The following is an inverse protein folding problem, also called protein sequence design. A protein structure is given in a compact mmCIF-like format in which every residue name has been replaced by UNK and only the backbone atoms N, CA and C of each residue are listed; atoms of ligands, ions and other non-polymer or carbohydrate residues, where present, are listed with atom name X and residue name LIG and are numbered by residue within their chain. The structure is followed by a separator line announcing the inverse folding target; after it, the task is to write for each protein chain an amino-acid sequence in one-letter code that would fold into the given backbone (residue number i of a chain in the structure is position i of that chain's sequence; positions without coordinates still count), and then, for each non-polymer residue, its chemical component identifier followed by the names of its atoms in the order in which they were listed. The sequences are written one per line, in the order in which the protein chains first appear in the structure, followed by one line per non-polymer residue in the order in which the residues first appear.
data_IF_941296347677
#
_entry.id   IF_941296347677
#
_cell.length_a   1.000
_cell.length_b   1.000
_cell.length_c   1.000
_cell.angle_alpha   90.00
_cell.angle_beta   90.00
_cell.angle_gamma   90.00
#
_symmetry.space_group_name_H-M   'P 1'
#
loop_
_entity.id
_entity.type
_entity.pdbx_description
1 polymer ?
#
# COMPACT_ATOMS: atom_id res chain seq x y z
N UNK A 1 -14.59 9.71 -15.65
CA UNK A 1 -13.96 9.67 -14.91
C UNK A 1 -13.78 10.57 -13.27
N UNK A 2 -13.84 10.27 -12.38
CA UNK A 2 -13.54 11.57 -10.60
C UNK A 2 -12.25 11.46 -10.26
N UNK A 3 -11.91 12.44 -10.65
CA UNK A 3 -10.83 13.07 -10.16
C UNK A 3 -10.40 13.60 -8.45
N UNK A 4 -10.97 13.95 -7.93
CA UNK A 4 -11.74 14.26 -6.68
C UNK A 4 -11.46 13.05 -5.56
N UNK A 5 -11.05 11.77 -5.97
CA UNK A 5 -11.40 10.63 -5.31
C UNK A 5 -9.65 10.08 -5.71
N UNK A 6 -8.91 10.31 -4.43
CA UNK A 6 -7.88 8.82 -5.13
C UNK A 6 -7.73 7.85 -3.57
N UNK A 7 -7.13 6.89 -4.40
CA UNK A 7 -7.25 5.65 -3.27
C UNK A 7 -5.63 5.17 -3.04
N UNK A 8 -4.97 5.88 -1.66
CA UNK A 8 -3.95 5.48 -1.19
C UNK A 8 -3.79 3.82 -1.26
N UNK A 9 -3.13 3.56 -1.28
CA UNK A 9 -2.38 1.96 -0.65
C UNK A 9 -0.88 1.64 -0.01
N UNK A 10 -0.54 0.34 0.68
CA UNK A 10 0.56 0.12 0.58
C UNK A 10 0.43 -1.48 1.05
N UNK A 11 1.49 -2.04 0.49
CA UNK A 11 1.44 -3.65 0.89
C UNK A 11 2.43 -3.79 1.21
N UNK A 12 2.07 -5.10 2.21
CA UNK A 12 3.18 -5.78 2.96
C UNK A 12 3.09 -7.36 2.42
N UNK A 13 4.36 -7.83 2.88
CA UNK A 13 4.96 -8.64 1.68
C UNK A 13 5.28 -9.50 2.88
N UNK A 14 5.24 -10.81 2.64
CA UNK A 14 6.58 -11.85 3.58
C UNK A 14 7.54 -11.82 2.94
N UNK A 15 8.55 -12.12 4.27
CA UNK A 15 10.08 -10.95 4.08
C UNK A 15 11.04 -11.37 4.89
N UNK A 16 12.12 -11.95 4.64
CA UNK A 16 12.97 -12.50 5.29
C UNK A 16 14.52 -11.55 5.47
N UNK A 17 14.83 -12.22 6.66
CA UNK A 17 16.73 -11.33 6.44
C UNK A 17 17.69 -12.47 5.86
N UNK A 18 18.31 -12.79 4.91
CA UNK A 18 19.00 -13.26 4.51
C UNK A 18 20.91 -12.88 4.56
N UNK A 19 21.36 -13.19 5.67
CA UNK A 19 22.68 -12.69 5.43
C UNK A 19 22.96 -11.10 5.52
N UNK A 20 21.62 -10.26 6.34
CA UNK A 20 21.77 -9.15 6.62
C UNK A 20 21.15 -8.49 5.31
N UNK A 21 20.62 -8.73 4.43
CA UNK A 21 19.90 -8.77 3.20
C UNK A 21 18.48 -8.99 3.04
N UNK A 22 17.22 -8.13 3.22
CA UNK A 22 16.06 -8.24 3.19
C UNK A 22 15.54 -8.72 1.78
N UNK A 23 14.89 -9.57 1.64
CA UNK A 23 14.04 -10.33 0.39
C UNK A 23 12.73 -10.31 0.89
N UNK A 24 11.58 -9.95 -0.09
CA UNK A 24 10.25 -10.32 0.13
C UNK A 24 9.93 -10.93 -1.04
N UNK A 25 8.60 -11.78 -0.66
CA UNK A 25 7.89 -12.26 -1.65
C UNK A 25 5.99 -11.70 -1.58
N UNK A 26 5.44 -13.19 -1.76
CA UNK A 26 4.45 -12.96 -2.10
C UNK A 26 3.25 -11.60 -1.13
N UNK A 27 2.45 -10.85 -1.54
CA UNK A 27 1.57 -10.04 -0.77
C UNK A 27 0.86 -11.08 0.34
N UNK A 28 0.74 -9.84 1.25
CA UNK A 28 0.33 -10.63 2.55
C UNK A 28 -0.98 -9.51 2.98
N UNK A 29 -0.81 -8.23 3.08
CA UNK A 29 -1.79 -7.20 3.36
C UNK A 29 -1.38 -6.40 2.26
N UNK A 30 -2.72 -6.34 1.77
CA UNK A 30 -3.66 -5.07 1.17
C UNK A 30 -3.86 -3.62 1.99
N UNK A 31 -3.06 -2.63 2.06
CA UNK A 31 -3.93 -1.28 3.19
C UNK A 31 -4.57 -0.55 2.02
N UNK A 32 -5.34 0.26 2.20
CA UNK A 32 -6.09 1.43 1.63
C UNK A 32 -6.90 2.30 2.28
N UNK A 33 -6.72 3.64 1.94
CA UNK A 33 -7.41 4.74 1.90
C UNK A 33 -8.10 5.87 1.47
N UNK A 34 -9.01 5.99 0.90
CA UNK A 34 -9.52 6.92 0.07
C UNK A 34 -9.51 8.16 0.55
N UNK A 35 -9.17 8.88 -0.43
CA UNK A 35 -9.87 10.63 0.03
C UNK A 35 -10.34 11.11 -1.00
N UNK A 36 -10.94 12.43 -0.16
CA UNK A 36 -11.76 13.01 -1.11
C UNK A 36 -11.07 14.80 -1.06
N UNK A 37 -10.40 14.73 -2.90
CA UNK A 37 -9.73 16.26 -3.00
C UNK A 37 -10.55 17.66 -2.51
N UNK A 38 -11.95 17.62 -2.90
CA UNK A 38 -12.52 18.20 -3.01
C UNK A 38 -13.04 18.90 -1.42
N UNK A 39 -12.94 17.63 -1.00
CA UNK A 39 -13.57 17.82 1.26
C UNK A 39 -12.57 17.89 1.87
N UNK A 40 -11.14 17.64 1.67
CA UNK A 40 -9.87 17.41 1.93
C UNK A 40 -9.86 16.83 3.21
N UNK A 41 -10.41 15.11 2.58
CA UNK A 41 -10.98 13.99 3.98
C UNK A 41 -10.54 12.93 3.78
N UNK A 42 -10.22 12.19 4.28
CA UNK A 42 -10.07 11.01 4.02
C UNK A 42 -11.58 10.25 4.65
N UNK A 43 -12.01 9.64 3.48
CA UNK A 43 -13.44 8.77 3.42
C UNK A 43 -13.67 7.59 4.07
N UNK A 44 -12.88 6.78 3.65
CA UNK A 44 -12.79 5.28 3.73
C UNK A 44 -11.52 4.78 3.90
N UNK A 45 -11.24 3.33 4.47
CA UNK A 45 -10.74 2.67 5.18
C UNK A 45 -10.60 1.10 4.70
N UNK A 46 -9.57 0.39 4.21
CA UNK A 46 -9.82 -0.77 4.45
C UNK A 46 -8.30 -1.58 4.58
N UNK A 47 -8.56 -3.00 5.13
CA UNK A 47 -7.36 -3.37 5.53
C UNK A 47 -7.81 -5.47 4.74
N UNK A 48 -7.51 -5.90 3.97
CA UNK A 48 -7.37 -6.80 3.74
C UNK A 48 -5.98 -7.85 3.52
N UNK A 49 -6.55 -8.97 4.26
CA UNK A 49 -5.21 -10.03 4.47
C UNK A 49 -5.21 -11.09 2.97
N UNK A 50 -4.18 -11.09 2.50
CA UNK A 50 -3.71 -12.21 1.48
C UNK A 50 -3.03 -13.45 1.64
N UNK A 51 -3.81 -14.73 1.51
CA UNK A 51 -3.15 -15.65 1.58
C UNK A 51 -1.98 -16.15 0.52
N UNK A 52 -0.95 -16.18 1.14
CA UNK A 52 0.50 -16.99 0.44
C UNK A 52 0.40 -18.00 -0.01
N UNK A 53 0.71 -18.82 -1.53
CA UNK A 53 0.14 -19.83 -2.34
C UNK A 53 1.28 -20.26 -1.41
N UNK A 54 2.88 -20.27 -2.10
CA UNK A 54 4.00 -20.86 -1.98
C UNK A 54 4.80 -20.21 -0.41
N UNK A 55 4.46 -19.07 -0.66
CA UNK A 55 5.76 -18.34 0.89
C UNK A 55 5.19 -18.57 2.43
N UNK A 56 5.78 -18.48 3.02
CA UNK A 56 5.18 -18.45 4.51
C UNK A 56 5.67 -17.18 5.08
N UNK A 57 5.18 -16.89 5.94
CA UNK A 57 5.70 -15.78 7.16
C UNK A 57 6.48 -16.20 8.22
N UNK A 58 7.86 -15.25 7.68
CA UNK A 58 8.55 -15.77 8.58
C UNK A 58 8.68 -15.11 10.00
N UNK A 59 9.36 -15.34 11.06
CA UNK A 59 9.91 -14.65 11.98
C UNK A 59 10.05 -13.02 11.79
N UNK A 60 10.95 -12.95 11.22
CA UNK A 60 11.37 -11.57 10.85
C UNK A 60 10.61 -10.60 10.48
N UNK A 61 9.49 -11.41 9.31
CA UNK A 61 7.96 -10.42 8.70
C UNK A 61 7.17 -10.55 10.02
N UNK A 62 7.09 -11.47 10.65
CA UNK A 62 6.11 -10.91 11.81
C UNK A 62 6.15 -10.10 13.10
N UNK A 63 7.89 -9.92 13.23
CA UNK A 63 8.57 -9.47 13.98
C UNK A 63 8.54 -7.46 13.22
N UNK A 64 8.37 -7.38 12.15
CA UNK A 64 8.41 -6.38 11.26
C UNK A 64 7.39 -6.04 11.05
N UNK A 65 6.03 -6.51 10.37
CA UNK A 65 4.59 -5.96 10.13
C UNK A 65 3.56 -6.28 11.29
N UNK A 66 3.92 -7.55 12.05
CA UNK A 66 2.91 -7.90 13.35
C UNK A 66 1.80 -9.17 12.58
N UNK A 67 2.12 -9.46 11.67
CA UNK A 67 1.36 -10.16 10.43
C UNK A 67 1.73 -11.37 10.54
N UNK A 68 0.91 -12.33 11.43
CA UNK A 68 1.37 -13.96 11.91
C UNK A 68 0.90 -14.72 10.91
N UNK A 69 1.61 -15.72 10.64
CA UNK A 69 1.17 -17.07 9.70
C UNK A 69 -0.23 -17.48 10.22
N UNK A 70 -0.20 -17.34 11.54
CA UNK A 70 -2.21 -17.37 11.88
C UNK A 70 -3.09 -16.68 11.58
N UNK A 71 -2.56 -15.53 11.09
CA UNK A 71 -3.48 -13.99 10.63
C UNK A 71 -3.69 -14.27 8.98
N UNK A 72 -2.82 -14.50 8.44
CA UNK A 72 -2.89 -15.10 7.54
C UNK A 72 -3.64 -16.28 6.97
N UNK A 73 -3.50 -17.28 7.49
CA UNK A 73 -4.44 -18.79 7.73
C UNK A 73 -5.81 -18.41 7.89
N UNK A 74 -6.12 -17.57 8.80
CA UNK A 74 -7.65 -17.47 9.12
C UNK A 74 -8.33 -15.96 8.70
N UNK A 75 -7.69 -15.48 8.33
CA UNK A 75 -8.44 -14.12 7.30
C UNK A 75 -7.64 -13.75 6.18
N UNK A 76 -6.93 -14.39 5.74
CA UNK A 76 -6.13 -14.09 4.42
C UNK A 76 -7.28 -14.95 3.21
N UNK A 77 -7.56 -14.27 2.21
CA UNK A 77 -8.07 -14.77 1.09
C UNK A 77 -6.89 -14.62 -0.39
N UNK A 78 -7.40 -15.91 -1.38
CA UNK A 78 -6.76 -15.70 -2.41
C UNK A 78 -7.02 -13.96 -2.83
N UNK A 79 -5.95 -13.41 -3.27
CA UNK A 79 -5.79 -12.47 -4.12
C UNK A 79 -6.60 -12.02 -4.83
N UNK A 80 -7.17 -12.59 -5.98
CA UNK A 80 -8.69 -12.38 -7.02
C UNK A 80 -9.49 -12.15 -6.07
N UNK A 81 -9.82 -12.49 -5.10
CA UNK A 81 -11.28 -12.39 -4.00
C UNK A 81 -10.90 -11.50 -3.07
N UNK A 82 -9.70 -10.87 -3.07
CA UNK A 82 -9.51 -9.74 -2.69
C UNK A 82 -9.10 -8.45 -3.44
N UNK A 83 -8.79 -8.46 -4.78
CA UNK A 83 -8.94 -7.65 -5.78
C UNK A 83 -11.01 -7.41 -5.85
N UNK A 84 -11.31 -8.50 -5.99
CA UNK A 84 -12.88 -8.12 -6.21
C UNK A 84 -13.42 -7.27 -5.77
N UNK A 85 -13.08 -7.57 -4.05
CA UNK A 85 -13.33 -6.38 -2.65
C UNK A 85 -12.90 -5.00 -2.97
N UNK A 86 -12.06 -5.16 -3.61
CA UNK A 86 -11.06 -3.33 -3.79
C UNK A 86 -11.92 -3.03 -5.02
N UNK A 87 -12.34 -4.10 -5.74
CA UNK A 87 -13.48 -2.84 -6.94
C UNK A 87 -14.21 -2.79 -6.24
N UNK A 88 -15.59 -3.79 -5.85
CA UNK A 88 -16.35 -3.23 -4.88
C UNK A 88 -16.61 -1.82 -4.18
N UNK A 89 -15.36 -1.75 -3.32
CA UNK A 89 -16.00 -0.85 -2.30
C UNK A 89 -14.75 0.25 -2.63
N UNK A 90 -13.62 0.30 -3.65
CA UNK A 90 -13.14 1.17 -3.56
C UNK A 90 -13.24 2.13 -5.44
N UNK A 91 -13.40 0.98 -5.98
CA UNK A 91 -13.96 1.63 -7.95
C UNK A 91 -12.89 0.59 -8.48
N UNK A 92 -13.26 0.85 -9.59
CA UNK A 92 -12.11 -0.21 -10.61
C UNK A 92 -11.52 0.88 -11.40
N UNK A 93 -11.04 0.10 -12.54
CA UNK A 93 -10.39 0.74 -13.64
C UNK A 93 -10.16 2.43 -13.78
N UNK A 94 -11.62 3.40 -13.22
CA UNK A 94 -11.41 4.93 -13.51
C UNK A 94 -10.89 5.48 -12.42
N UNK A 95 -10.60 4.60 -11.41
CA UNK A 95 -9.70 4.97 -10.00
C UNK A 95 -8.71 5.18 -10.20
N UNK A 96 -7.92 6.57 -9.68
CA UNK A 96 -6.73 6.73 -9.44
C UNK A 96 -6.28 6.00 -8.37
N UNK A 97 -5.18 5.28 -8.24
CA UNK A 97 -4.48 4.92 -7.05
C UNK A 97 -3.30 5.92 -7.17
N UNK A 98 -2.93 5.55 -5.62
CA UNK A 98 -1.45 6.03 -5.12
C UNK A 98 -0.63 5.42 -4.15
N UNK A 99 0.84 5.25 -4.18
CA UNK A 99 1.88 4.48 -3.62
C UNK A 99 2.61 5.69 -3.01
N UNK A 100 3.56 5.19 -2.24
CA UNK A 100 5.02 5.53 -1.84
C UNK A 100 5.81 4.51 -2.50
N UNK A 101 5.91 4.73 -4.06
CA UNK A 101 7.12 4.43 -4.50
C UNK A 101 6.42 3.41 -5.71
N UNK A 102 6.59 2.01 -5.68
CA UNK A 102 6.39 1.26 -7.36
C UNK A 102 5.42 0.08 -6.58
N UNK A 103 4.40 0.01 -5.42
CA UNK A 103 3.44 -0.83 -5.57
C UNK A 103 2.92 -1.06 -6.39
N UNK A 104 2.64 -0.35 -7.22
CA UNK A 104 1.84 -1.27 -8.28
C UNK A 104 2.54 -2.35 -9.12
N UNK A 105 3.77 -2.01 -9.45
CA UNK A 105 4.37 -3.05 -9.96
C UNK A 105 4.88 -4.20 -9.36
N UNK A 106 4.47 -3.78 -8.31
CA UNK A 106 4.97 -5.26 -6.98
C UNK A 106 2.91 -5.92 -6.87
N UNK A 107 1.98 -5.32 -6.63
CA UNK A 107 0.50 -6.07 -7.65
C UNK A 107 0.49 -6.43 -8.15
N UNK A 108 1.22 -5.18 -9.47
CA UNK A 108 0.84 -6.00 -10.68
C UNK A 108 1.37 -7.38 -11.25
N UNK A 109 2.33 -7.54 -10.64
CA UNK A 109 3.55 -8.90 -10.98
C UNK A 109 3.14 -9.92 -10.18
N UNK A 110 1.94 -9.54 -8.91
CA UNK A 110 1.51 -10.95 -8.78
C UNK A 110 0.50 -10.97 -9.08
N UNK A 111 -0.46 -10.11 -9.64
CA UNK A 111 -1.51 -10.18 -10.70
C UNK A 111 -1.46 -11.00 -11.59
N UNK A 112 -0.51 -10.74 -12.44
CA UNK A 112 0.23 -11.06 -13.92
C UNK A 112 0.38 -12.88 -13.56
N UNK A 113 1.15 -12.98 -12.74
CA UNK A 113 1.12 -14.48 -12.21
C UNK A 113 0.43 -15.64 -11.68
N UNK A 114 -0.83 -14.70 -11.31
CA UNK A 114 -1.97 -15.65 -10.50
C UNK A 114 -2.96 -15.38 -11.25
N UNK A 115 -3.08 -15.23 -12.59
CA UNK A 115 -4.18 -14.46 -13.54
C UNK A 115 -5.14 -13.56 -13.23
N UNK A 116 -4.88 -12.86 -12.23
CA UNK A 116 -5.78 -11.42 -11.84
C UNK A 116 -5.73 -10.50 -12.73
N UNK A 117 -6.83 -9.61 -13.27
CA UNK A 117 -6.83 -8.28 -13.48
C UNK A 117 -6.27 -7.20 -12.78
N UNK A 118 -5.32 -6.67 -12.99
CA UNK A 118 -5.03 -5.67 -12.06
C UNK A 118 -6.30 -4.62 -11.62
N UNK A 119 -6.44 -3.87 -10.46
CA UNK A 119 -8.09 -3.45 -9.57
C UNK A 119 -7.92 -1.86 -10.79
N UNK A 120 -6.87 -1.58 -11.30
CA UNK A 120 -7.02 0.04 -11.96
C UNK A 120 -5.90 0.28 -12.76
N UNK A 121 -5.94 0.53 -13.74
CA UNK A 121 -4.82 1.84 -14.83
C UNK A 121 -4.26 2.88 -14.50
N UNK A 122 -5.30 4.02 -13.50
CA UNK A 122 -4.20 5.18 -13.54
C UNK A 122 -3.81 5.09 -12.23
N UNK A 123 -2.25 5.63 -12.16
CA UNK A 123 -1.42 5.40 -10.82
C UNK A 123 -0.68 7.02 -10.54
N UNK A 124 -0.43 6.89 -9.40
CA UNK A 124 0.16 8.13 -9.08
C UNK A 124 1.52 7.70 -8.12
N UNK A 125 2.38 8.08 -8.28
CA UNK A 125 4.08 7.76 -7.63
C UNK A 125 4.03 8.83 -6.47
N UNK A 126 3.54 8.73 -5.36
CA UNK A 126 3.48 10.36 -4.82
C UNK A 126 5.02 10.36 -3.94
N UNK A 127 5.83 9.19 -4.04
CA UNK A 127 7.27 9.71 -3.89
C UNK A 127 8.02 10.10 -5.00
N UNK A 128 7.61 10.23 -6.08
CA UNK A 128 8.38 10.74 -7.52
C UNK A 128 7.30 11.83 -7.24
N UNK A 129 6.03 12.42 -6.97
CA UNK A 129 5.48 13.58 -6.92
C UNK A 129 6.73 14.14 -5.77
N UNK A 130 6.48 13.99 -4.38
CA UNK A 130 6.77 14.53 -3.49
C UNK A 130 8.13 14.98 -3.60
N UNK A 131 9.20 14.21 -4.52
CA UNK A 131 10.26 14.66 -4.77
C UNK A 131 10.53 15.74 -5.32
N UNK A 132 9.69 15.68 -6.94
CA UNK A 132 9.17 17.09 -7.97
C UNK A 132 8.64 17.84 -6.60
N UNK A 133 8.41 18.40 -6.52
CA UNK A 133 7.44 19.22 -5.55
C UNK A 133 8.67 19.75 -4.52
N UNK A 134 9.08 19.13 -3.46
CA UNK A 134 10.27 19.85 -2.65
C UNK A 134 11.66 20.02 -3.35
N UNK A 135 12.15 20.00 -4.78
CA UNK A 135 13.18 19.98 -5.38
C UNK A 135 14.18 19.35 -4.41
N UNK A 136 13.91 17.98 -4.50
CA UNK A 136 14.69 17.27 -4.21
C UNK A 136 15.77 16.36 -4.95
N UNK A 137 17.42 16.98 -5.45
CA UNK A 137 17.28 16.02 -6.10
C UNK A 137 17.80 14.54 -5.79
N UNK A 138 18.95 13.81 -5.30
CA UNK A 138 19.38 12.62 -5.20
C UNK A 138 18.70 12.01 -3.90
N UNK A 139 18.51 12.27 -3.58
CA UNK A 139 17.77 11.75 -2.02
C UNK A 139 16.46 11.23 -2.13
N UNK A 140 16.74 9.57 -2.54
CA UNK A 140 15.28 9.00 -1.68
C UNK A 140 14.66 9.24 -0.40
N UNK A 141 13.48 9.61 -0.09
CA UNK A 141 13.06 10.36 0.76
C UNK A 141 11.81 8.76 1.61
N UNK A 142 11.93 8.39 2.71
CA UNK A 142 10.94 7.34 3.04
C UNK A 142 9.40 8.14 3.36
N UNK A 143 8.46 7.54 3.27
CA UNK A 143 7.61 7.70 3.59
C UNK A 143 7.10 8.50 5.31
N UNK A 144 7.83 7.88 6.00
CA UNK A 144 7.27 8.63 7.61
C UNK A 144 8.73 9.85 7.26
N UNK A 145 9.37 10.12 7.30
CA UNK A 145 10.44 10.86 7.19
C UNK A 145 9.95 11.80 5.96
N UNK A 146 8.93 11.59 5.08
CA UNK A 146 8.64 12.70 4.46
C UNK A 146 7.41 13.42 4.88
N UNK A 147 6.86 12.72 5.83
CA UNK A 147 5.33 13.25 6.60
C UNK A 147 5.78 14.04 7.62
N UNK A 148 7.04 13.59 8.78
CA UNK A 148 8.03 14.32 9.24
C UNK A 148 8.20 15.78 9.05
N UNK A 149 8.82 15.51 7.85
CA UNK A 149 9.30 17.08 6.92
C UNK A 149 7.69 17.96 7.02
N UNK A 150 6.45 17.26 6.90
CA UNK A 150 5.41 18.01 6.53
C UNK A 150 4.88 18.21 8.02
N UNK A 151 5.18 17.88 9.10
CA UNK A 151 4.96 18.38 10.49
C UNK A 151 3.65 17.21 10.49
N UNK A 152 3.46 16.42 9.87
CA UNK A 152 2.31 15.58 10.12
C UNK A 152 2.79 14.00 11.12
N UNK A 153 1.92 14.14 12.37
CA UNK A 153 2.33 13.09 12.85
C UNK A 153 1.63 11.84 12.52
N UNK A 154 3.12 10.56 12.22
CA UNK A 154 2.52 9.43 12.32
C UNK A 154 1.70 8.59 13.11
N UNK A 155 0.53 8.19 13.04
CA UNK A 155 -0.05 7.64 13.83
C UNK A 155 -0.31 5.98 13.69
N UNK A 156 0.14 5.29 14.67
CA UNK A 156 -0.43 3.68 14.68
C UNK A 156 1.04 3.00 14.36
N UNK A 157 1.18 2.12 14.41
CA UNK A 157 2.87 1.41 13.91
C UNK A 157 2.63 1.11 12.68
N UNK A 158 4.34 1.32 12.03
CA UNK A 158 4.86 1.53 10.98
C UNK A 158 5.19 -0.04 10.54
N UNK A 159 4.84 -0.82 9.30
CA UNK A 159 4.65 -1.49 8.48
C UNK A 159 3.49 -2.29 8.72
N UNK A 160 2.49 -1.96 8.64
CA UNK A 160 1.46 -2.16 8.81
C UNK A 160 0.13 -1.72 7.72
N UNK A 161 -0.15 -2.26 6.60
CA UNK A 161 -0.28 -2.04 4.99
C UNK A 161 -1.33 -0.62 5.57
N UNK A 162 -2.13 -1.49 6.66
CA UNK A 162 -3.82 -0.64 6.85
C UNK A 162 -3.41 0.57 7.28
N UNK A 163 -1.96 1.03 8.39
CA UNK A 163 -1.68 1.98 9.13
C UNK A 163 -0.95 2.83 7.89
N UNK A 164 -0.29 2.21 7.33
CA UNK A 164 1.00 3.40 6.17
C UNK A 164 -0.18 3.77 5.37
N UNK A 165 -0.97 2.92 4.49
CA UNK A 165 -2.02 3.75 4.03
C UNK A 165 -2.89 4.82 4.16
N UNK A 166 -3.08 4.96 5.42
CA UNK A 166 -3.83 5.75 5.72
C UNK A 166 -2.94 7.10 6.20
N UNK A 167 -1.85 6.77 6.51
CA UNK A 167 -0.64 8.08 6.80
C UNK A 167 -0.48 8.21 5.44
N UNK A 168 -0.27 7.75 4.74
CA UNK A 168 -0.13 7.82 3.02
C UNK A 168 -1.08 9.25 2.63
N UNK A 169 -2.31 8.84 2.89
CA UNK A 169 -3.71 9.64 2.69
C UNK A 169 -3.78 10.59 3.44
N UNK A 170 -3.10 10.84 4.63
CA UNK A 170 -2.50 12.05 5.03
C UNK A 170 -1.78 13.12 4.39
N UNK A 171 -0.77 12.32 4.07
CA UNK A 171 0.63 12.93 3.32
C UNK A 171 0.04 13.53 1.62
N UNK A 172 -0.63 12.37 0.97
CA UNK A 172 -1.73 13.09 -0.03
C UNK A 172 -2.48 14.25 -0.20
N UNK A 173 -3.10 14.20 0.99
CA UNK A 173 -3.89 15.34 0.88
C UNK A 173 -3.53 16.90 0.93
N UNK A 174 -1.81 16.47 1.18
CA UNK A 174 -1.24 18.03 1.38
C UNK A 174 -0.31 18.20 -0.26
N UNK A 175 -0.18 17.00 -0.72
CA UNK A 175 0.61 17.10 -2.30
C UNK A 175 -0.49 17.26 -3.36
N UNK A 176 -1.74 17.20 -3.65
CA UNK A 176 -2.89 16.73 -4.25
C UNK A 176 -3.78 17.59 -4.67
#
# INVERSE_FOLDING_TARGET
MNYNRVVCFDLEMCCWNVDGVGTTGEIIEIGLAEIDLAKQEIVKRAQYYVKPETDKVSQFCTELTGITPKVVQKQGRELGSVVQSMLKNFGGPNKIYAAWGRDDLILKNECLQKEVEMPFSEFINLATLYRIQNRLKDKRIGHSAAQEQKNIPWEGRQHSGYVDAYNLAKLALTML
#
